data_IF_404202604762
#
_entry.id   IF_404202604762
#
_cell.length_a   1.000
_cell.length_b   1.000
_cell.length_c   1.000
_cell.angle_alpha   90.00
_cell.angle_beta   90.00
_cell.angle_gamma   90.00
#
_symmetry.space_group_name_H-M   'P 1'
#
loop_
_entity.id
_entity.type
_entity.pdbx_description
1 polymer ?
#
# COMPACT_ATOMS: atom_id res chain seq x y z
N UNK A 1 16.09 2.08 -26.62
CA UNK A 1 14.87 2.85 -25.44
C UNK A 1 14.14 3.91 -26.28
N UNK A 2 12.90 3.51 -27.08
CA UNK A 2 12.03 4.31 -27.72
C UNK A 2 11.00 4.87 -26.70
N UNK A 3 10.40 6.05 -26.88
CA UNK A 3 9.65 6.83 -26.34
C UNK A 3 9.02 6.36 -24.91
N UNK A 4 9.46 7.17 -23.76
CA UNK A 4 8.71 7.16 -22.65
C UNK A 4 7.79 8.24 -23.06
N UNK A 5 6.60 7.80 -23.04
CA UNK A 5 5.47 8.55 -23.23
C UNK A 5 5.09 9.24 -22.47
N UNK A 6 5.66 10.55 -22.72
CA UNK A 6 5.34 11.66 -21.51
C UNK A 6 4.24 11.94 -21.91
N UNK A 7 3.83 11.99 -20.81
CA UNK A 7 2.16 12.10 -20.29
C UNK A 7 1.72 13.75 -19.81
N UNK A 8 1.59 14.27 -20.69
CA UNK A 8 1.40 15.81 -20.63
C UNK A 8 0.14 16.53 -20.07
N UNK A 9 0.13 16.97 -18.80
CA UNK A 9 -1.57 17.31 -18.92
C UNK A 9 -1.75 18.46 -19.63
N UNK A 10 -2.75 18.00 -20.25
CA UNK A 10 -3.45 19.03 -20.86
C UNK A 10 -3.95 20.63 -19.89
N UNK A 11 -2.92 21.63 -20.57
CA UNK A 11 -2.60 23.51 -20.11
C UNK A 11 -4.36 23.73 -19.84
N UNK A 12 -5.46 23.58 -20.71
CA UNK A 12 -6.37 23.78 -20.97
C UNK A 12 -7.67 23.50 -19.84
N UNK A 13 -7.38 22.15 -18.67
CA UNK A 13 -8.02 21.73 -18.51
C UNK A 13 -8.95 22.85 -17.16
N UNK A 14 -10.69 22.79 -17.17
CA UNK A 14 -11.17 23.48 -15.95
C UNK A 14 -10.71 22.21 -14.66
N UNK A 15 -11.00 22.55 -13.69
CA UNK A 15 -10.81 21.83 -12.72
C UNK A 15 -11.35 21.16 -12.41
N UNK A 16 -12.73 20.99 -12.87
CA UNK A 16 -13.87 19.57 -12.33
C UNK A 16 -13.14 18.53 -13.56
N UNK A 17 -12.40 19.37 -15.06
CA UNK A 17 -12.29 18.22 -16.18
C UNK A 17 -10.63 17.37 -15.48
N UNK A 18 -9.76 18.13 -14.64
CA UNK A 18 -8.44 17.52 -14.20
C UNK A 18 -8.71 16.46 -13.74
N UNK A 19 -9.95 16.10 -12.72
CA UNK A 19 -10.27 15.02 -11.97
C UNK A 19 -10.99 14.05 -12.85
N UNK A 20 -11.69 14.20 -13.70
CA UNK A 20 -12.24 13.46 -14.70
C UNK A 20 -11.06 12.89 -15.62
N UNK A 21 -10.20 13.71 -16.19
CA UNK A 21 -8.85 13.03 -16.49
C UNK A 21 -8.17 11.95 -16.13
N UNK A 22 -8.03 12.45 -14.81
CA UNK A 22 -7.20 11.30 -13.59
C UNK A 22 -7.76 10.36 -13.86
N UNK A 23 -8.87 10.87 -13.19
CA UNK A 23 -9.96 8.55 -13.26
C UNK A 23 -9.80 8.69 -14.53
N UNK A 24 -9.97 9.01 -15.43
CA UNK A 24 -10.17 8.21 -16.74
C UNK A 24 -8.88 7.34 -17.20
N UNK A 25 -7.81 7.82 -16.77
CA UNK A 25 -6.48 7.29 -17.03
C UNK A 25 -6.08 7.01 -15.44
N UNK A 26 -6.51 6.67 -15.04
CA UNK A 26 -6.01 6.17 -13.40
C UNK A 26 -5.17 4.96 -13.27
N UNK A 27 -5.46 4.06 -14.35
CA UNK A 27 -4.40 2.56 -13.94
C UNK A 27 -3.27 2.95 -14.54
N UNK A 28 -3.07 3.09 -16.00
CA UNK A 28 -2.36 4.14 -16.77
C UNK A 28 -1.57 5.05 -15.77
N UNK A 29 -1.69 5.78 -15.22
CA UNK A 29 -0.68 6.96 -14.26
C UNK A 29 -0.52 5.91 -13.03
N UNK A 30 -1.32 5.12 -12.35
CA UNK A 30 -0.62 3.99 -11.43
C UNK A 30 0.35 3.33 -11.60
N UNK A 31 0.20 3.08 -12.59
CA UNK A 31 1.28 1.67 -13.14
C UNK A 31 2.52 2.94 -13.58
N UNK A 32 2.87 3.81 -13.99
CA UNK A 32 3.50 4.79 -14.09
C UNK A 32 4.85 5.06 -13.35
N UNK A 33 3.61 5.18 -12.23
CA UNK A 33 3.96 5.52 -10.73
C UNK A 33 4.67 4.54 -10.38
N UNK A 34 4.15 3.19 -10.22
CA UNK A 34 4.72 2.45 -9.77
C UNK A 34 6.38 1.87 -10.20
N UNK A 35 6.27 1.80 -11.45
CA UNK A 35 7.42 1.21 -12.28
C UNK A 35 8.16 2.81 -12.35
N UNK A 36 8.38 4.11 -12.06
CA UNK A 36 9.09 5.00 -11.78
C UNK A 36 9.33 4.66 -10.73
N UNK A 37 8.84 4.74 -9.46
CA UNK A 37 9.16 4.85 -7.66
C UNK A 37 9.64 3.76 -7.50
N UNK A 38 9.53 2.66 -8.30
CA UNK A 38 9.89 1.03 -7.69
C UNK A 38 11.42 0.90 -8.21
N UNK A 39 11.88 1.80 -9.38
CA UNK A 39 12.98 1.93 -9.84
C UNK A 39 13.79 3.32 -9.49
N UNK A 40 13.34 4.25 -8.58
CA UNK A 40 13.88 5.13 -8.34
C UNK A 40 15.33 5.17 -7.85
N UNK A 41 15.94 4.34 -7.75
CA UNK A 41 17.31 4.08 -7.17
C UNK A 41 18.38 4.29 -8.71
N UNK A 42 17.73 4.28 -9.67
CA UNK A 42 18.80 4.57 -10.97
C UNK A 42 18.80 5.95 -11.44
N UNK A 43 17.92 6.45 -10.75
CA UNK A 43 17.82 8.51 -10.69
C UNK A 43 17.86 9.28 -9.49
N UNK A 44 17.70 8.15 -8.59
CA UNK A 44 17.60 9.32 -7.14
C UNK A 44 19.26 9.55 -6.60
N UNK A 45 19.45 10.27 -6.06
CA UNK A 45 20.94 10.76 -5.04
C UNK A 45 21.23 9.55 -3.79
N UNK A 46 19.65 8.86 -3.56
CA UNK A 46 20.65 7.89 -2.76
C UNK A 46 21.64 6.65 -2.98
N UNK A 47 21.47 6.70 -4.75
CA UNK A 47 23.00 6.33 -5.39
C UNK A 47 24.22 7.00 -4.97
N UNK A 48 24.21 7.80 -4.64
CA UNK A 48 25.54 8.84 -5.10
C UNK A 48 25.61 8.73 -3.28
N UNK A 49 24.55 9.32 -2.43
CA UNK A 49 25.70 8.98 -0.96
C UNK A 49 25.46 7.35 -0.21
N UNK A 50 26.48 6.83 -0.53
CA UNK A 50 27.07 6.13 0.12
C UNK A 50 26.27 4.64 -0.05
N UNK A 51 26.43 3.99 -1.15
CA UNK A 51 25.56 2.52 -1.35
C UNK A 51 25.34 1.85 0.04
N UNK A 52 26.25 1.81 0.74
CA UNK A 52 26.41 0.74 1.57
C UNK A 52 25.96 1.40 2.68
N UNK A 53 25.43 2.26 3.30
CA UNK A 53 24.86 2.99 4.37
C UNK A 53 23.09 3.04 4.45
N UNK A 54 22.85 3.86 3.17
CA UNK A 54 21.42 3.81 2.82
C UNK A 54 20.19 2.78 3.19
N UNK A 55 20.32 2.14 2.62
CA UNK A 55 19.47 0.58 2.46
C UNK A 55 18.40 1.00 1.88
N UNK A 56 19.05 1.75 1.06
CA UNK A 56 16.96 2.21 0.41
C UNK A 56 16.63 1.06 -0.69
N UNK A 57 17.28 0.58 -0.79
CA UNK A 57 16.52 -0.57 -1.33
C UNK A 57 17.06 -2.04 -1.13
N UNK A 58 17.11 -1.98 0.02
CA UNK A 58 17.16 -3.11 0.48
C UNK A 58 15.50 -3.92 0.65
N UNK A 59 14.98 -3.30 1.41
CA UNK A 59 13.64 -3.34 1.92
C UNK A 59 12.41 -2.47 1.11
N UNK A 60 11.30 -3.51 1.39
CA UNK A 60 9.62 -2.99 1.07
C UNK A 60 9.55 -2.48 2.48
N UNK A 61 9.35 -1.14 3.18
CA UNK A 61 8.48 -1.21 4.11
C UNK A 61 6.74 -1.32 3.88
N UNK A 62 6.27 -2.29 4.84
CA UNK A 62 4.56 -1.84 4.31
C UNK A 62 3.56 -1.57 5.47
N UNK A 63 3.14 -0.91 5.04
CA UNK A 63 2.14 -0.41 6.62
C UNK A 63 0.69 0.42 6.09
N UNK A 64 -0.12 0.10 7.21
CA UNK A 64 -1.39 0.47 6.58
C UNK A 64 -2.36 2.01 7.91
N UNK A 65 -2.64 2.77 6.55
CA UNK A 65 -2.77 4.13 7.55
C UNK A 65 -4.24 4.38 7.68
N UNK A 66 -4.56 3.86 9.22
CA UNK A 66 -6.21 3.65 9.39
C UNK A 66 -6.80 4.82 9.34
N UNK A 67 -6.31 6.33 9.30
CA UNK A 67 -6.91 6.84 10.03
C UNK A 67 -7.32 8.44 8.88
N UNK A 68 -7.64 8.29 7.44
CA UNK A 68 -8.07 8.67 6.62
C UNK A 68 -9.58 7.60 6.30
N UNK A 69 -10.34 7.65 7.02
CA UNK A 69 -11.88 6.83 7.07
C UNK A 69 -12.97 7.97 6.13
N UNK A 70 -13.49 7.22 5.41
CA UNK A 70 -14.21 7.87 4.40
C UNK A 70 -15.82 7.06 4.39
N UNK A 71 -16.98 7.79 3.87
CA UNK A 71 -17.96 6.57 3.53
C UNK A 71 -17.49 6.03 2.26
N UNK A 72 -17.92 4.60 2.73
CA UNK A 72 -17.73 3.58 1.63
C UNK A 72 -18.89 2.68 1.56
N UNK A 73 -19.30 2.24 0.12
CA UNK A 73 -20.56 1.47 -0.44
C UNK A 73 -20.68 0.04 0.67
N UNK A 74 -21.93 0.16 1.30
CA UNK A 74 -22.30 -1.53 1.93
C UNK A 74 -22.54 -2.83 1.50
N UNK A 75 -22.01 -2.68 0.11
CA UNK A 75 -21.75 -4.30 -0.71
C UNK A 75 -20.95 -4.27 -0.44
N UNK A 76 -20.59 -5.68 0.39
CA UNK A 76 -19.18 -6.07 0.63
C UNK A 76 -18.99 -7.01 -0.01
N UNK A 77 -19.89 -7.29 -1.15
CA UNK A 77 -19.82 -8.62 -2.08
C UNK A 77 -18.91 -8.51 -3.46
N UNK A 78 -18.31 -7.45 -3.18
CA UNK A 78 -17.75 -6.82 -4.88
C UNK A 78 -16.50 -7.90 -4.45
N UNK A 79 -16.51 -8.99 -5.43
CA UNK A 79 -14.87 -9.95 -5.91
C UNK A 79 -14.42 -9.28 -6.59
N UNK A 80 -12.56 -9.50 -6.03
CA UNK A 80 -12.10 -9.56 -7.70
C UNK A 80 -11.19 -10.80 -7.60
N UNK A 81 -11.02 -11.15 -9.12
CA UNK A 81 -10.14 -12.36 -8.95
C UNK A 81 -8.49 -11.84 -9.58
N UNK A 82 -7.81 -12.58 -8.84
CA UNK A 82 -6.06 -12.09 -9.28
C UNK A 82 -5.43 -13.83 -10.07
N UNK A 83 -4.12 -13.64 -10.76
CA UNK A 83 -3.77 -14.27 -11.22
C UNK A 83 -3.26 -15.45 -9.92
N UNK A 84 -2.54 -14.98 -8.68
CA UNK A 84 -2.43 -15.15 -7.49
C UNK A 84 -3.62 -15.94 -6.54
N UNK A 85 -4.86 -15.35 -6.81
CA UNK A 85 -5.50 -15.62 -5.97
C UNK A 85 -7.40 -15.70 -6.86
N UNK A 86 -7.02 -17.12 -7.14
CA UNK A 86 -8.26 -17.60 -8.73
C UNK A 86 -9.81 -17.52 -7.66
N UNK A 87 -9.10 -17.84 -6.91
CA UNK A 87 -10.86 -17.75 -5.88
C UNK A 87 -11.19 -16.52 -5.55
N UNK A 88 -12.31 -15.95 -6.08
CA UNK A 88 -13.21 -14.99 -6.22
C UNK A 88 -12.49 -14.56 -4.53
N UNK A 89 -12.29 -13.28 -4.33
CA UNK A 89 -11.59 -12.40 -3.39
C UNK A 89 -12.56 -10.95 -2.99
N UNK A 90 -13.53 -11.15 -1.91
CA UNK A 90 -14.48 -10.07 -1.09
C UNK A 90 -13.48 -9.40 -0.86
N UNK A 91 -13.49 -8.11 -1.62
CA UNK A 91 -12.47 -6.73 -1.44
C UNK A 91 -13.81 -5.77 -0.92
N UNK A 92 -15.06 -6.19 -1.16
CA UNK A 92 -15.96 -4.85 -0.98
C UNK A 92 -15.76 -3.88 -1.73
N UNK A 93 -17.28 -2.80 -1.43
CA UNK A 93 -17.05 -1.81 -2.73
C UNK A 93 -16.48 -0.54 -2.38
N UNK A 94 -15.42 0.04 -2.76
CA UNK A 94 -14.72 1.14 -2.66
C UNK A 94 -15.97 2.40 -2.50
N UNK A 95 -16.82 2.11 -3.54
CA UNK A 95 -17.43 3.61 -4.01
C UNK A 95 -18.15 4.24 -3.12
N UNK A 96 -18.71 5.44 -2.87
CA UNK A 96 -19.24 6.50 -2.16
C UNK A 96 -20.26 6.10 -2.81
N UNK A 97 -21.10 5.22 -1.16
CA UNK A 97 -22.34 5.43 -0.91
C UNK A 97 -23.87 6.80 -1.58
N UNK A 98 -24.49 6.60 -2.02
CA UNK A 98 -25.80 7.41 -1.72
C UNK A 98 -26.44 7.65 -0.55
N UNK A 99 -26.73 8.78 -0.40
CA UNK A 99 -26.63 9.00 1.22
C UNK A 99 -27.71 8.58 2.13
N UNK A 100 -29.12 7.83 1.08
CA UNK A 100 -30.26 7.52 1.50
C UNK A 100 -30.14 5.69 1.67
N UNK A 101 -29.11 5.05 0.90
CA UNK A 101 -29.66 3.51 0.57
C UNK A 101 -28.29 3.07 1.46
N UNK A 102 -26.91 3.60 1.37
CA UNK A 102 -26.05 3.71 1.83
C UNK A 102 -25.31 2.12 0.70
N UNK A 103 -25.65 2.26 -0.58
CA UNK A 103 -24.98 1.83 -1.76
C UNK A 103 -24.60 2.64 -2.86
N UNK A 104 -23.68 2.36 -3.55
CA UNK A 104 -23.45 2.97 -4.39
C UNK A 104 -24.61 2.71 -6.07
N UNK A 105 -23.92 3.77 -6.93
CA UNK A 105 -24.56 3.21 -8.18
C UNK A 105 -24.43 2.03 -8.55
N UNK A 106 -23.52 1.67 -8.83
CA UNK A 106 -23.51 0.07 -9.21
C UNK A 106 -23.81 -0.76 -8.61
N UNK A 107 -24.20 -0.73 -7.14
CA UNK A 107 -24.09 -1.53 -6.39
C UNK A 107 -25.70 -1.15 -6.16
N UNK A 108 -26.78 -0.42 -6.54
CA UNK A 108 -27.99 -0.14 -6.28
C UNK A 108 -28.46 -1.14 -6.53
N UNK A 109 -28.26 -1.68 -7.74
CA UNK A 109 -28.76 -3.22 -8.63
C UNK A 109 -28.18 -4.36 -8.63
N UNK A 110 -27.32 -5.01 -7.24
CA UNK A 110 -26.54 -5.92 -7.03
C UNK A 110 -27.39 -6.52 -5.74
N UNK A 111 -27.75 -8.04 -6.13
CA UNK A 111 -28.06 -8.79 -4.73
C UNK A 111 -26.88 -8.64 -3.70
N UNK A 112 -27.01 -8.28 -2.69
CA UNK A 112 -26.60 -8.12 -1.50
C UNK A 112 -27.20 -9.61 -0.62
N UNK A 113 -25.92 -10.30 -0.84
CA UNK A 113 -25.35 -11.55 0.21
C UNK A 113 -25.75 -11.18 1.57
N UNK A 114 -26.35 -12.16 2.04
CA UNK A 114 -26.59 -11.96 3.73
C UNK A 114 -25.19 -12.71 3.86
N UNK A 115 -24.69 -11.84 4.97
CA UNK A 115 -22.84 -12.19 5.95
C UNK A 115 -23.54 -13.54 5.96
N UNK A 116 -24.12 -14.75 6.30
CA UNK A 116 -23.93 -16.19 5.96
C UNK A 116 -23.77 -16.69 4.49
N UNK A 117 -24.12 -16.21 3.82
CA UNK A 117 -24.40 -16.20 2.07
C UNK A 117 -22.89 -15.72 1.15
N UNK A 118 -21.94 -15.02 2.00
CA UNK A 118 -20.53 -14.62 1.79
C UNK A 118 -19.81 -15.53 2.19
N UNK A 119 -19.57 -16.82 1.31
CA UNK A 119 -18.24 -17.75 1.88
C UNK A 119 -16.81 -16.57 1.88
N UNK A 120 -16.78 -15.91 3.66
CA UNK A 120 -15.79 -15.72 4.17
C UNK A 120 -15.41 -16.99 4.66
N UNK A 121 -15.18 -17.93 3.59
CA UNK A 121 -14.67 -19.36 4.07
C UNK A 121 -14.29 -19.29 5.72
N UNK A 122 -15.15 -20.56 6.24
CA UNK A 122 -14.45 -20.93 7.64
C UNK A 122 -13.29 -20.48 7.86
N UNK A 123 -12.95 -20.05 9.28
CA UNK A 123 -11.74 -20.36 9.45
C UNK A 123 -10.47 -21.35 9.66
N UNK A 124 -10.29 -21.98 8.25
CA UNK A 124 -9.59 -22.79 7.62
C UNK A 124 -8.26 -22.98 8.29
N UNK A 125 -7.43 -21.61 8.65
CA UNK A 125 -6.91 -21.11 9.56
C UNK A 125 -6.77 -21.47 11.43
N UNK A 126 -8.55 -22.29 11.60
CA UNK A 126 -8.66 -22.52 13.28
C UNK A 126 -7.45 -23.36 13.62
N UNK A 127 -6.47 -23.55 13.15
CA UNK A 127 -5.63 -24.94 14.21
C UNK A 127 -4.07 -24.56 13.45
N UNK A 128 -3.56 -23.76 12.90
CA UNK A 128 -1.97 -23.37 12.54
C UNK A 128 -1.33 -22.64 12.97
N UNK A 129 -2.02 -21.47 13.68
CA UNK A 129 -1.45 -19.88 14.10
C UNK A 129 -1.34 -20.00 15.65
N UNK A 130 -1.76 -20.79 16.92
CA UNK A 130 -1.46 -20.44 18.19
C UNK A 130 -1.42 -22.04 18.72
N UNK A 131 -0.09 -22.42 19.56
CA UNK A 131 -0.11 -22.63 20.58
C UNK A 131 -0.90 -21.92 21.21
N UNK A 132 -1.24 -22.07 22.13
CA UNK A 132 -2.17 -21.20 23.32
C UNK A 132 -0.69 -20.55 24.05
N UNK A 133 0.11 -21.14 24.55
CA UNK A 133 1.04 -20.96 25.35
C UNK A 133 1.96 -20.18 24.71
N UNK A 134 2.23 -19.90 23.39
CA UNK A 134 3.29 -19.36 22.56
C UNK A 134 3.09 -18.10 21.46
N UNK A 135 1.59 -18.11 21.73
CA UNK A 135 0.91 -17.13 20.80
C UNK A 135 1.22 -16.28 20.45
N UNK A 136 0.99 -15.14 19.19
CA UNK A 136 1.47 -13.65 18.74
C UNK A 136 0.27 -13.16 19.63
N UNK A 137 1.26 -11.88 20.24
CA UNK A 137 -0.08 -10.95 21.09
C UNK A 137 -0.63 -10.16 19.95
N UNK A 138 -0.25 -10.32 18.77
CA UNK A 138 -1.01 -9.67 17.52
C UNK A 138 -1.58 -10.39 16.50
N UNK A 139 -1.76 -11.12 16.59
CA UNK A 139 -2.66 -12.13 15.60
C UNK A 139 -3.84 -11.36 15.01
N UNK A 140 -4.32 -10.44 14.61
CA UNK A 140 -5.41 -9.99 14.35
C UNK A 140 -6.31 -10.59 13.42
N UNK A 141 -5.92 -11.74 13.08
CA UNK A 141 -6.55 -12.58 12.12
C UNK A 141 -8.16 -12.98 13.26
N UNK A 142 -9.05 -12.62 12.29
CA UNK A 142 -10.38 -12.95 12.83
C UNK A 142 -11.00 -12.13 14.39
N UNK A 143 -10.37 -10.66 14.36
CA UNK A 143 -11.43 -9.42 15.08
C UNK A 143 -12.45 -9.27 13.90
N UNK A 144 -13.69 -10.12 14.19
CA UNK A 144 -14.73 -9.96 13.25
C UNK A 144 -14.51 -7.83 12.90
N UNK A 145 -14.55 -7.82 11.60
CA UNK A 145 -14.87 -6.47 11.07
C UNK A 145 -16.11 -6.42 11.14
N UNK A 146 -16.08 -5.28 12.09
CA UNK A 146 -17.78 -4.79 12.70
C UNK A 146 -18.25 -4.37 11.69
N UNK A 147 -19.16 -5.07 10.92
CA UNK A 147 -19.49 -5.14 9.33
C UNK A 147 -20.94 -4.23 9.31
N UNK A 148 -20.95 -2.98 10.82
CA UNK A 148 -21.66 -2.22 10.37
C UNK A 148 -20.89 -1.64 10.25
N UNK A 149 -19.35 -1.17 10.07
CA UNK A 149 -18.21 0.16 9.81
C UNK A 149 -18.63 0.28 8.14
N UNK A 150 -19.38 1.61 7.48
CA UNK A 150 -19.77 1.90 6.60
C UNK A 150 -18.46 2.87 6.20
N UNK A 151 -17.39 3.34 7.09
CA UNK A 151 -16.55 3.95 6.84
C UNK A 151 -15.27 2.87 5.66
N UNK A 152 -14.28 3.70 5.35
CA UNK A 152 -12.87 3.02 4.88
C UNK A 152 -12.05 2.83 6.05
N UNK A 153 -10.89 2.13 5.92
CA UNK A 153 -9.71 1.87 7.03
C UNK A 153 -8.49 2.52 6.11
N UNK A 154 -8.99 3.39 5.58
CA UNK A 154 -7.82 4.56 5.35
C UNK A 154 -6.94 3.64 3.76
N UNK A 155 -5.63 3.41 4.25
CA UNK A 155 -4.91 3.11 2.84
C UNK A 155 -3.50 1.85 3.68
N UNK A 156 -3.13 0.97 2.61
CA UNK A 156 -1.87 0.56 2.75
C UNK A 156 -1.09 1.15 2.01
N UNK A 157 0.18 1.06 1.82
CA UNK A 157 1.22 1.54 1.10
C UNK A 157 2.64 0.62 1.12
N UNK A 158 3.14 0.65 0.26
CA UNK A 158 4.70 0.34 0.33
C UNK A 158 5.37 1.65 0.38
N UNK A 159 6.92 1.66 0.85
CA UNK A 159 7.61 2.71 1.18
C UNK A 159 8.82 2.27 0.91
N UNK A 160 9.81 3.11 0.48
CA UNK A 160 11.50 2.32 0.78
C UNK A 160 11.67 3.30 2.22
N UNK A 161 12.95 2.56 2.57
CA UNK A 161 13.68 3.10 4.02
C UNK A 161 13.94 4.16 3.77
N UNK A 162 14.27 5.33 2.74
CA UNK A 162 14.78 6.68 2.43
C UNK A 162 13.30 7.04 2.31
N UNK A 163 12.07 6.63 2.36
CA UNK A 163 10.59 7.30 2.10
C UNK A 163 10.10 7.68 1.13
N UNK A 164 10.21 7.21 -0.11
CA UNK A 164 10.12 7.26 -1.00
C UNK A 164 8.44 6.34 -0.91
N UNK A 165 7.60 6.93 -1.70
CA UNK A 165 6.40 5.71 -1.61
C UNK A 165 6.17 4.82 -3.06
N UNK A 166 6.19 3.98 -3.26
CA UNK A 166 6.38 3.06 -4.45
C UNK A 166 4.73 2.92 -5.01
N UNK A 167 4.13 2.27 -4.06
CA UNK A 167 2.81 1.91 -4.03
C UNK A 167 1.77 2.05 -3.51
N UNK A 168 0.31 2.14 -3.14
CA UNK A 168 -0.49 2.50 -2.12
C UNK A 168 -1.87 1.45 -2.63
N UNK A 169 -2.94 0.78 -1.62
CA UNK A 169 -4.14 0.15 -2.13
C UNK A 169 -5.17 1.01 -1.05
N UNK A 170 -6.33 1.44 -1.26
CA UNK A 170 -7.05 1.68 -0.61
C UNK A 170 -7.65 0.41 0.56
N UNK A 171 -7.67 0.66 1.76
CA UNK A 171 -8.43 -0.29 2.35
C UNK A 171 -9.41 -0.32 3.11
N UNK A 172 -10.40 -1.27 2.43
CA UNK A 172 -12.29 -1.15 2.31
C UNK A 172 -12.40 -1.85 4.15
N UNK A 173 -11.47 -2.73 4.23
CA UNK A 173 -11.84 -3.71 5.43
C UNK A 173 -10.73 -3.51 6.32
N UNK A 174 -10.45 -3.96 7.19
CA UNK A 174 -9.23 -4.05 8.20
C UNK A 174 -8.13 -4.98 6.91
N UNK A 175 -6.83 -3.96 7.62
CA UNK A 175 -5.83 -4.47 7.24
C UNK A 175 -5.66 -6.16 7.82
N UNK A 176 -4.64 -6.86 6.38
CA UNK A 176 -5.26 -8.48 6.57
C UNK A 176 -3.86 -8.76 6.24
N UNK A 177 -3.13 -10.01 6.74
CA UNK A 177 -2.31 -10.73 5.68
C UNK A 177 -2.49 -10.79 4.32
N UNK A 178 -3.73 -10.91 3.89
CA UNK A 178 -4.28 -11.42 2.92
C UNK A 178 -4.12 -9.95 1.82
N UNK A 179 -4.45 -8.59 2.61
CA UNK A 179 -4.73 -7.00 1.87
C UNK A 179 -3.36 -7.00 1.77
N UNK A 180 -2.51 -7.08 2.69
CA UNK A 180 -0.85 -6.93 2.44
C UNK A 180 -0.23 -7.61 1.68
N UNK A 181 0.01 -8.88 1.22
CA UNK A 181 0.06 -9.72 0.29
C UNK A 181 -0.64 -9.17 -1.26
N UNK A 182 -2.14 -9.19 -1.25
CA UNK A 182 -2.61 -8.90 -2.58
C UNK A 182 -2.02 -6.95 -3.00
N UNK A 183 -2.45 -5.72 -1.89
CA UNK A 183 -1.00 -4.98 -2.39
C UNK A 183 0.26 -5.04 -2.74
N UNK A 184 0.78 -6.35 -1.98
CA UNK A 184 2.39 -6.63 -2.74
C UNK A 184 2.85 -7.37 -4.00
N UNK A 185 1.90 -8.21 -4.47
CA UNK A 185 1.85 -9.00 -5.79
C UNK A 185 1.31 -7.99 -6.46
N UNK A 186 0.65 -6.87 -6.51
CA UNK A 186 -0.02 -5.70 -7.33
C UNK A 186 0.87 -5.27 -7.24
N UNK A 187 1.50 -4.80 -6.55
CA UNK A 187 3.03 -3.61 -6.91
C UNK A 187 3.71 -4.18 -7.98
N UNK A 188 4.23 -5.30 -7.38
CA UNK A 188 5.22 -6.09 -8.03
C UNK A 188 4.82 -6.40 -9.44
N UNK A 189 3.12 -6.94 -9.95
CA UNK A 189 3.05 -6.99 -11.59
C UNK A 189 3.21 -6.09 -12.16
N UNK A 190 2.84 -4.78 -11.63
CA UNK A 190 3.16 -3.55 -12.35
C UNK A 190 4.59 -3.01 -12.82
N UNK A 191 5.10 -3.95 -12.06
CA UNK A 191 6.96 -3.96 -12.54
C UNK A 191 6.90 -4.93 -13.94
N UNK A 192 7.80 -4.98 -14.74
CA UNK A 192 8.30 -5.41 -15.60
C UNK A 192 8.89 -6.97 -14.42
N UNK A 193 8.77 -8.00 -15.32
CA UNK A 193 9.72 -9.12 -14.46
C UNK A 193 11.41 -9.20 -15.09
N UNK A 194 11.93 -8.16 -15.88
CA UNK A 194 12.98 -7.42 -16.12
C UNK A 194 13.73 -6.82 -15.05
N UNK A 195 13.04 -6.53 -14.88
CA UNK A 195 13.14 -5.26 -13.84
C UNK A 195 13.02 -6.04 -12.19
N UNK A 196 12.67 -7.59 -12.17
CA UNK A 196 12.47 -8.06 -10.66
C UNK A 196 14.16 -8.01 -9.95
N UNK A 197 15.13 -7.73 -10.87
CA UNK A 197 16.26 -7.80 -10.32
C UNK A 197 16.74 -7.11 -9.29
N UNK A 198 16.35 -5.75 -9.70
CA UNK A 198 16.25 -4.30 -8.73
C UNK A 198 15.18 -4.07 -7.76
N UNK A 199 14.08 -5.21 -7.76
CA UNK A 199 13.49 -5.24 -6.24
C UNK A 199 14.20 -5.57 -5.10
N UNK A 200 13.71 -4.51 -3.68
CA UNK A 200 13.88 -5.37 -2.84
C UNK A 200 13.77 -6.68 -2.06
N UNK A 201 14.56 -7.40 -2.10
CA UNK A 201 14.74 -8.99 -1.11
C UNK A 201 13.75 -8.61 -0.06
N UNK A 202 13.24 -7.80 0.49
CA UNK A 202 13.17 -7.71 2.19
C UNK A 202 12.12 -7.17 2.42
N UNK A 203 11.20 -7.32 3.28
CA UNK A 203 9.49 -7.15 3.34
C UNK A 203 9.35 -6.76 4.56
N UNK A 204 9.49 -5.81 5.71
CA UNK A 204 8.93 -5.16 6.32
C UNK A 204 7.76 -4.87 6.47
N UNK A 205 7.07 -5.36 8.41
CA UNK A 205 5.60 -5.09 7.92
C UNK A 205 5.46 -5.21 9.57
N UNK A 206 4.83 -4.81 10.35
CA UNK A 206 4.13 -4.46 11.55
C UNK A 206 3.85 -5.88 11.46
N UNK A 207 3.08 -7.04 10.80
CA UNK A 207 3.00 -8.39 11.18
C UNK A 207 3.43 -8.93 10.84
N UNK A 208 4.46 -8.72 10.30
CA UNK A 208 5.46 -9.57 9.07
C UNK A 208 5.62 -11.02 9.70
N UNK A 209 5.38 -11.54 11.43
CA UNK A 209 5.39 -13.19 11.20
C UNK A 209 3.90 -13.79 10.88
N UNK A 210 2.80 -12.94 10.83
CA UNK A 210 1.66 -13.64 10.42
C UNK A 210 1.65 -13.52 9.06
N UNK A 211 2.02 -12.57 8.42
CA UNK A 211 2.06 -12.70 6.82
C UNK A 211 3.40 -14.04 6.36
N UNK A 212 4.18 -14.15 6.91
CA UNK A 212 5.11 -14.96 6.45
C UNK A 212 4.11 -15.97 6.83
N UNK A 213 3.68 -16.88 8.07
CA UNK A 213 3.19 -17.83 8.02
C UNK A 213 1.54 -18.51 6.94
N UNK A 214 1.06 -17.33 6.49
CA UNK A 214 -0.09 -16.76 5.96
C UNK A 214 -0.02 -17.30 4.48
N UNK A 215 1.79 -16.86 3.90
CA UNK A 215 2.22 -17.19 2.81
C UNK A 215 2.55 -18.22 2.05
N UNK A 216 3.26 -19.45 3.43
CA UNK A 216 3.87 -20.26 3.04
C UNK A 216 2.54 -21.33 3.05
N UNK A 217 2.10 -21.20 4.00
CA UNK A 217 0.68 -22.45 4.07
C UNK A 217 -0.06 -22.45 3.21
N UNK A 218 -0.17 -21.23 2.18
CA UNK A 218 -0.87 -21.15 1.02
C UNK A 218 -0.25 -21.16 -0.27
N UNK A 219 1.21 -21.43 -0.39
CA UNK A 219 1.88 -20.99 -1.75
C UNK A 219 2.48 -22.81 -1.98
N UNK A 220 2.64 -23.37 -0.84
CA UNK A 220 3.46 -24.75 -1.17
C UNK A 220 2.70 -25.88 -1.07
N UNK A 221 1.46 -25.88 -0.55
CA UNK A 221 0.48 -26.97 -0.31
C UNK A 221 -0.25 -27.30 -1.97
N UNK A 222 -0.23 -28.84 -1.97
CA UNK A 222 -0.66 -29.54 -3.65
C UNK A 222 -2.00 -29.88 -3.02
N UNK A 223 -2.77 -29.62 -3.62
CA UNK A 223 -4.27 -30.06 -4.41
C UNK A 223 -5.52 -30.20 -3.36
N UNK A 224 -5.34 -29.46 -2.36
CA UNK A 224 -6.50 -29.57 -1.36
C UNK A 224 -7.20 -28.11 -0.89
N UNK A 225 -6.42 -27.29 -0.76
CA UNK A 225 -6.25 -25.96 0.31
C UNK A 225 -5.88 -24.87 -0.37
N UNK A 226 -5.53 -25.11 -1.65
CA UNK A 226 -4.56 -23.59 -2.47
C UNK A 226 -5.19 -22.52 -2.74
N UNK A 227 -4.56 -21.16 -2.10
CA UNK A 227 -5.29 -19.90 -2.47
C UNK A 227 -3.98 -19.03 -2.67
N UNK A 228 -2.62 -19.56 -2.90
CA UNK A 228 -1.72 -19.07 -3.82
C UNK A 228 -0.89 -19.21 -4.84
N UNK A 229 -1.36 -18.96 -6.36
CA UNK A 229 -1.15 -19.83 -7.27
C UNK A 229 0.48 -19.50 -7.23
N UNK A 230 1.45 -20.15 -8.18
CA UNK A 230 2.57 -19.94 -8.23
C UNK A 230 2.21 -19.03 -9.93
N UNK A 231 2.90 -17.15 -9.76
CA UNK A 231 3.11 -16.41 -10.70
C UNK A 231 4.69 -15.84 -10.70
N UNK A 232 4.93 -15.22 -11.33
CA UNK A 232 6.20 -14.77 -11.16
C UNK A 232 5.84 -13.91 -9.85
N UNK A 233 5.43 -12.75 -9.67
CA UNK A 233 4.96 -12.40 -8.45
C UNK A 233 5.15 -13.09 -7.12
N UNK A 234 4.65 -13.79 -7.16
CA UNK A 234 4.50 -14.60 -6.09
C UNK A 234 5.51 -15.50 -5.81
N UNK A 235 6.28 -16.04 -6.92
CA UNK A 235 7.77 -16.47 -6.91
C UNK A 235 8.64 -15.62 -6.01
N UNK A 236 8.91 -14.10 -6.99
CA UNK A 236 9.51 -13.14 -5.92
C UNK A 236 9.41 -13.35 -4.57
N UNK A 237 8.16 -13.03 -4.20
CA UNK A 237 7.86 -13.10 -2.91
C UNK A 237 8.78 -13.91 -1.66
N UNK A 238 8.53 -15.17 -2.37
CA UNK A 238 8.93 -17.10 -2.10
C UNK A 238 10.62 -17.08 -1.56
N UNK A 239 11.22 -15.93 -2.66
CA UNK A 239 12.53 -15.56 -2.16
C UNK A 239 13.19 -14.26 -1.19
N UNK A 240 12.07 -13.61 -0.61
CA UNK A 240 12.14 -12.16 -0.05
C UNK A 240 12.47 -12.92 1.61
N UNK A 241 13.78 -12.52 1.74
CA UNK A 241 12.72 -12.09 3.56
C UNK A 241 12.37 -11.60 4.61
N UNK A 242 11.43 -11.46 5.25
CA UNK A 242 9.95 -10.87 6.35
C UNK A 242 10.83 -10.60 7.43
N UNK A 243 10.66 -9.30 7.92
CA UNK A 243 11.12 -8.67 9.39
C UNK A 243 10.22 -7.87 9.72
N UNK A 244 9.91 -8.00 11.01
CA UNK A 244 8.67 -7.50 11.57
C UNK A 244 9.43 -5.86 11.62
N UNK A 245 8.39 -4.35 11.82
CA UNK A 245 8.97 -3.39 11.91
C UNK A 245 9.35 -3.30 13.46
N UNK A 246 10.81 -2.47 13.45
CA UNK A 246 11.79 -2.06 14.75
C UNK A 246 10.38 -1.71 15.87
N UNK A 247 9.91 -0.83 15.79
CA UNK A 247 8.92 -0.16 16.06
C UNK A 247 7.90 -1.10 17.34
N UNK A 248 7.22 -2.44 16.17
CA UNK A 248 6.37 -3.13 16.64
C UNK A 248 6.71 -4.29 17.60
N UNK A 249 8.37 -4.29 17.45
CA UNK A 249 8.86 -5.98 17.49
C UNK A 249 8.58 -6.18 18.86
N UNK A 250 8.62 -5.10 19.73
CA UNK A 250 8.52 -5.68 21.42
C UNK A 250 6.83 -6.58 21.68
N UNK A 251 5.77 -6.16 20.62
CA UNK A 251 4.49 -6.68 20.97
C UNK A 251 4.17 -8.27 20.15
N UNK A 252 5.45 -9.00 20.08
CA UNK A 252 5.81 -10.00 19.15
C UNK A 252 6.20 -10.81 20.29
N UNK A 253 6.05 -12.13 20.80
CA UNK A 253 6.35 -12.65 21.68
C UNK A 253 7.07 -13.98 21.31
N UNK A 254 6.48 -14.89 20.10
CA UNK A 254 6.68 -16.18 19.30
C UNK A 254 8.16 -16.39 19.28
N UNK A 255 8.57 -17.46 19.75
CA UNK A 255 10.39 -17.72 19.31
C UNK A 255 10.61 -16.99 17.62
N UNK A 256 10.59 -17.36 16.63
CA UNK A 256 10.10 -17.01 15.85
C UNK A 256 10.55 -15.70 15.07
N UNK A 257 9.99 -14.62 15.57
CA UNK A 257 9.53 -13.40 16.00
C UNK A 257 10.62 -12.52 16.50
N UNK A 258 11.10 -12.72 17.85
CA UNK A 258 12.71 -12.78 18.45
C UNK A 258 13.60 -13.14 17.74
N UNK A 259 13.40 -14.48 16.80
CA UNK A 259 14.90 -14.52 16.29
C UNK A 259 14.88 -14.00 14.76
N UNK A 260 13.92 -15.15 13.79
CA UNK A 260 14.18 -15.30 12.39
C UNK A 260 13.46 -13.81 11.76
N UNK A 261 12.51 -13.23 12.72
CA UNK A 261 11.66 -12.14 12.28
C UNK A 261 12.30 -10.77 12.80
N UNK A 262 13.13 -10.87 13.80
CA UNK A 262 13.91 -9.81 14.18
C UNK A 262 14.76 -9.28 13.47
N UNK A 263 14.52 -7.95 13.02
CA UNK A 263 15.94 -7.41 12.27
C UNK A 263 16.77 -7.10 12.38
N UNK A 264 17.20 -7.33 14.15
CA UNK A 264 18.14 -6.40 15.06
C UNK A 264 18.74 -8.21 15.83
N UNK A 265 18.32 -9.25 15.12
CA UNK A 265 19.10 -10.11 15.64
C UNK A 265 20.76 -10.35 15.36
N UNK A 266 21.04 -10.86 15.88
CA UNK A 266 22.70 -10.89 16.17
C UNK A 266 23.07 -11.52 14.72
N UNK A 267 22.62 -12.33 13.86
CA UNK A 267 22.65 -13.13 12.75
C UNK A 267 22.28 -12.38 11.65
N UNK A 268 22.01 -11.64 11.71
CA UNK A 268 21.82 -10.25 10.42
C UNK A 268 22.91 -9.83 10.10
N UNK A 269 23.18 -9.25 9.01
CA UNK A 269 24.02 -8.47 8.27
C UNK A 269 23.83 -7.18 9.38
N UNK A 270 25.23 -6.17 9.08
CA UNK A 270 25.21 -4.83 10.08
C UNK A 270 24.17 -4.14 8.94
N UNK A 271 24.77 -4.32 7.33
CA UNK A 271 23.58 -3.20 6.45
C UNK A 271 22.22 -3.64 6.68
N UNK A 272 21.93 -4.67 6.69
CA UNK A 272 20.51 -4.80 7.45
C UNK A 272 19.89 -4.23 8.50
N UNK A 273 20.83 -4.32 9.40
CA UNK A 273 20.14 -3.36 10.91
C UNK A 273 20.16 -2.14 10.50
N UNK A 274 20.87 -1.34 9.53
CA UNK A 274 20.59 -0.23 9.20
C UNK A 274 19.77 0.33 8.83
N UNK A 275 18.62 -0.49 8.04
CA UNK A 275 17.02 -0.20 7.23
C UNK A 275 16.30 0.54 8.31
N UNK A 276 15.81 1.37 7.88
CA UNK A 276 14.96 2.35 8.50
C UNK A 276 13.72 1.91 8.29
N UNK A 277 13.08 0.78 9.05
CA UNK A 277 12.02 0.32 9.14
C UNK A 277 10.99 1.63 9.25
N UNK A 278 11.37 2.53 10.39
CA UNK A 278 10.44 3.67 10.71
C UNK A 278 9.85 4.25 9.56
N UNK A 279 10.40 4.28 8.38
CA UNK A 279 9.88 4.90 7.36
C UNK A 279 8.39 5.09 7.10
N UNK A 280 7.69 4.29 7.37
CA UNK A 280 5.86 4.59 7.45
C UNK A 280 5.36 5.27 8.55
N UNK A 281 6.23 5.28 10.03
CA UNK A 281 5.42 6.11 10.93
C UNK A 281 5.81 7.49 10.75
N UNK A 282 7.17 7.53 9.62
CA UNK A 282 7.86 9.31 9.75
C UNK A 282 6.87 9.93 8.56
N UNK A 283 6.57 8.83 7.89
CA UNK A 283 5.28 8.95 6.30
C UNK A 283 3.88 9.51 6.88
N UNK A 284 3.55 8.66 7.65
CA UNK A 284 1.99 8.82 8.37
C UNK A 284 1.75 10.10 9.13
N UNK A 285 2.93 10.61 9.90
CA UNK A 285 2.66 11.53 10.71
C UNK A 285 2.70 12.66 9.54
N UNK A 286 3.35 12.89 8.60
CA UNK A 286 3.03 13.84 6.92
C UNK A 286 1.63 14.12 7.07
N UNK A 287 1.04 12.72 6.66
CA UNK A 287 -0.07 12.01 6.37
C UNK A 287 -1.05 12.66 6.86
N UNK A 288 -1.13 12.92 7.77
CA UNK A 288 -2.13 13.20 9.38
C UNK A 288 -2.55 15.02 8.74
N UNK A 289 -1.53 15.35 8.31
CA UNK A 289 -1.62 16.99 8.28
C UNK A 289 -2.84 17.14 7.10
N UNK A 290 -2.78 16.05 6.17
CA UNK A 290 -3.84 15.60 5.12
C UNK A 290 -5.57 15.29 5.49
N UNK A 291 -5.43 14.57 6.79
CA UNK A 291 -6.36 13.56 7.08
C UNK A 291 -7.88 13.88 6.89
N UNK A 292 -8.29 15.57 7.04
CA UNK A 292 -9.77 16.23 6.86
C UNK A 292 -9.98 16.39 5.63
N UNK A 293 -8.75 16.79 4.91
CA UNK A 293 -9.05 16.81 3.31
C UNK A 293 -9.83 15.52 2.56
N UNK A 294 -8.64 14.50 2.79
CA UNK A 294 -9.08 13.30 2.47
C UNK A 294 -9.69 12.35 2.56
N UNK A 295 -10.43 12.67 3.74
CA UNK A 295 -11.80 12.36 4.21
C UNK A 295 -12.94 12.93 4.14
N UNK A 296 -12.53 13.76 3.14
CA UNK A 296 -14.15 14.26 2.60
C UNK A 296 -14.30 14.01 0.96
N UNK A 297 -13.14 13.52 0.41
CA UNK A 297 -13.04 13.13 -0.96
C UNK A 297 -14.17 11.35 -1.05
N UNK A 298 -14.95 11.99 -2.46
CA UNK A 298 -15.29 10.40 -3.17
C UNK A 298 -13.92 9.50 -3.58
N UNK A 299 -14.47 8.19 -3.39
CA UNK A 299 -13.44 7.21 -4.00
C UNK A 299 -12.95 7.29 -5.03
N UNK A 300 -13.13 7.96 -5.75
CA UNK A 300 -12.03 8.17 -7.16
C UNK A 300 -11.65 9.30 -7.05
N UNK A 301 -12.12 10.55 -5.91
CA UNK A 301 -11.26 11.92 -5.99
C UNK A 301 -10.24 11.36 -5.01
N UNK A 302 -10.22 10.66 -3.77
CA UNK A 302 -9.18 10.06 -3.24
C UNK A 302 -8.37 9.58 -3.72
N UNK A 303 -8.73 8.14 -4.42
CA UNK A 303 -7.36 7.69 -5.32
C UNK A 303 -6.56 8.27 -5.92
N UNK A 304 -7.08 9.40 -6.79
CA UNK A 304 -6.23 10.14 -7.81
C UNK A 304 -5.51 11.15 -7.10
N UNK A 305 -6.15 11.67 -5.40
CA UNK A 305 -5.33 12.90 -4.84
C UNK A 305 -4.41 12.04 -3.51
N UNK A 306 -3.97 11.13 -3.54
CA UNK A 306 -3.43 10.20 -3.01
C UNK A 306 -1.87 10.08 -4.02
N UNK A 307 -2.65 9.53 -5.61
CA UNK A 307 -1.70 9.31 -6.53
C UNK A 307 -0.85 10.38 -7.07
N UNK A 308 -1.70 12.03 -7.24
CA UNK A 308 -0.88 13.11 -7.13
C UNK A 308 0.06 13.73 -6.00
N UNK A 309 -0.54 13.52 -4.19
CA UNK A 309 0.14 13.31 -3.48
C UNK A 309 1.38 12.46 -3.20
N UNK A 310 1.26 11.51 -3.24
CA UNK A 310 2.55 10.97 -3.11
C UNK A 310 3.56 11.32 -4.04
N UNK A 311 3.69 11.36 -5.20
CA UNK A 311 4.15 11.64 -6.71
C UNK A 311 4.71 12.76 -6.31
N UNK A 312 4.29 13.79 -5.91
CA UNK A 312 4.58 15.31 -5.26
C UNK A 312 6.02 15.16 -3.96
N UNK A 313 5.33 14.16 -2.84
CA UNK A 313 6.05 13.98 -1.90
C UNK A 313 7.64 13.01 -2.02
N UNK A 314 7.27 12.60 -3.16
CA UNK A 314 8.27 11.73 -3.76
C UNK A 314 9.29 12.82 -4.14
N UNK A 315 8.83 13.58 -4.97
CA UNK A 315 9.43 14.72 -6.20
C UNK A 315 10.34 15.40 -5.04
N UNK A 316 9.45 15.79 -4.06
CA UNK A 316 10.28 17.12 -3.07
C UNK A 316 11.54 15.96 -2.44
N UNK A 317 10.77 14.46 -2.12
CA UNK A 317 12.65 13.95 -1.73
C UNK A 317 13.48 13.96 -2.43
N UNK A 318 13.35 13.39 -3.56
CA UNK A 318 14.29 13.67 -4.99
C UNK A 318 15.09 14.73 -4.79
N UNK A 319 14.74 15.90 -4.67
CA UNK A 319 15.37 17.17 -4.88
C UNK A 319 16.09 17.55 -3.70
N UNK A 320 15.88 17.08 -3.06
CA UNK A 320 16.79 17.58 -1.43
C UNK A 320 17.93 17.07 -0.93
N UNK A 321 18.53 17.89 -2.03
CA UNK A 321 20.33 18.35 -1.51
C UNK A 321 20.46 19.24 -0.64
N UNK A 322 19.85 19.48 0.55
CA UNK A 322 19.72 20.46 1.37
C UNK A 322 18.49 21.82 1.85
N UNK A 323 17.61 22.10 0.63
CA UNK A 323 16.79 22.95 0.64
C UNK A 323 15.47 22.44 1.39
N UNK A 324 15.26 22.32 2.37
CA UNK A 324 14.71 21.20 3.37
C UNK A 324 13.53 22.41 3.89
N UNK A 325 13.28 23.93 3.88
CA UNK A 325 13.42 24.97 4.53
C UNK A 325 11.46 24.88 3.59
N UNK A 326 11.08 24.79 2.33
CA UNK A 326 10.12 25.45 1.88
C UNK A 326 9.00 24.26 2.11
N UNK A 327 8.97 23.20 2.92
CA UNK A 327 7.20 22.45 2.91
C UNK A 327 6.97 23.06 4.19
N UNK A 328 8.01 23.55 4.96
CA UNK A 328 6.71 24.28 6.82
C UNK A 328 5.90 25.47 6.79
N UNK A 329 6.43 26.55 5.52
CA UNK A 329 5.89 27.90 5.03
C UNK A 329 4.70 27.32 4.27
N UNK A 330 3.86 25.92 3.68
CA UNK A 330 2.92 25.70 2.93
C UNK A 330 2.18 24.64 3.49
N UNK A 331 2.87 23.63 4.42
CA UNK A 331 1.73 23.21 5.06
C UNK A 331 1.11 23.35 6.65
N UNK A 332 1.64 24.88 6.98
CA UNK A 332 0.67 25.61 7.78
C UNK A 332 -0.19 26.79 7.20
N UNK A 333 -0.30 26.59 6.14
CA UNK A 333 -1.18 27.23 5.22
C UNK A 333 -2.29 26.51 4.30
N UNK A 334 -2.73 25.17 4.83
CA UNK A 334 -3.64 23.78 3.82
C UNK A 334 -4.57 24.72 4.18
N UNK A 335 -5.68 25.64 3.14
CA UNK A 335 -6.72 25.91 3.10
C UNK A 335 -7.81 24.49 1.77
N UNK A 336 -9.06 24.99 2.04
CA UNK A 336 -9.71 23.75 1.27
C UNK A 336 -9.56 23.25 -0.23
N UNK A 337 -10.19 22.32 -0.26
CA UNK A 337 -10.35 21.14 -1.55
C UNK A 337 -9.18 21.94 -2.75
N UNK A 338 -10.03 23.12 -2.91
CA UNK A 338 -9.39 23.79 -3.86
C UNK A 338 -7.93 24.32 -3.99
N UNK A 339 -6.98 24.24 -3.37
CA UNK A 339 -5.51 24.07 -2.82
C UNK A 339 -4.68 23.05 -3.39
N UNK A 340 -5.49 21.71 -3.70
CA UNK A 340 -4.99 20.54 -4.29
C UNK A 340 -4.23 20.93 -5.66
N UNK A 341 -5.58 21.73 -7.09
CA UNK A 341 -5.77 21.91 -8.12
C UNK A 341 -4.69 23.19 -8.20
N UNK A 342 -4.87 24.12 -7.73
CA UNK A 342 -4.01 25.38 -7.17
C UNK A 342 -2.68 24.40 -7.28
N UNK A 343 -2.21 24.05 -6.42
CA UNK A 343 -0.96 23.07 -6.41
C UNK A 343 -0.66 22.35 -7.73
N UNK A 344 -1.56 21.61 -8.43
CA UNK A 344 -1.09 20.73 -9.73
C UNK A 344 -0.97 22.24 -10.83
N UNK A 345 -1.41 23.13 -10.74
CA UNK A 345 -1.36 24.42 -11.57
C UNK A 345 0.06 25.07 -11.09
N UNK A 346 -0.01 25.69 -10.64
CA UNK A 346 1.38 26.29 -10.07
C UNK A 346 2.92 25.74 -9.70
N UNK A 347 2.75 23.99 -9.82
CA UNK A 347 4.32 23.56 -10.15
C UNK A 347 4.18 23.52 -11.64
N UNK A 348 5.12 24.10 -12.85
CA UNK A 348 4.91 23.81 -13.81
C UNK A 348 6.06 22.49 -14.08
N UNK A 349 6.99 22.75 -13.27
CA UNK A 349 8.45 21.57 -13.75
C UNK A 349 7.72 20.07 -13.53
N UNK A 350 6.78 20.10 -12.81
CA UNK A 350 6.24 18.28 -12.75
C UNK A 350 5.33 18.32 -14.02
N UNK A 351 5.15 19.46 -14.82
CA UNK A 351 4.20 19.12 -16.45
C UNK A 351 5.26 18.36 -17.09
N UNK A 352 6.04 18.30 -17.14
CA UNK A 352 7.42 17.98 -17.99
C UNK A 352 8.16 16.58 -17.56
N UNK A 353 7.67 15.98 -16.53
CA UNK A 353 8.53 14.71 -15.97
C UNK A 353 7.30 14.18 -15.44
N UNK A 354 6.23 13.30 -15.99
CA UNK A 354 5.49 12.32 -15.45
C UNK A 354 5.29 11.36 -16.88
#
# INVERSE_FOLDING_TARGET
MSDTHRFEIPTSLSDASIYQFFDKNFDTWYKCFVKHWSTHHLTHPCRAKDAEINGCMLAFVIDGMQKVARPICKNKNKCITTEEFPDFLYIGCGNTPKSKTGLCETCQQQRILSDNETCLTTNDDNGIYDDPTTGCNVSREDRFVDVDKKISQGIIYTISPCGVIIGFDELYRSESCFMTLWHLFKIIRLIDVYNYKYLPSIIIYDNACSLFIYFWNRYKNNEINRRIVKTPSSEFVSKCSFFIDRFHQPNHRRPMCQKDRNIDFKTNSETTKKINTEAAEQRNSVLKQYQNALSSYSGQKVRVAYLILFHLMNCERNTCDNQFEYNRRYATKVPSSKSLIIFLKEYPTVRNKI
#
